data_IF_025874628129
#
_entry.id   IF_025874628129
#
_cell.length_a   1.000
_cell.length_b   1.000
_cell.length_c   1.000
_cell.angle_alpha   90.00
_cell.angle_beta   90.00
_cell.angle_gamma   90.00
#
_symmetry.space_group_name_H-M   'P 1'
#
loop_
_entity.id
_entity.type
_entity.pdbx_description
1 polymer ?
#
# COMPACT_ATOMS: atom_id res chain seq x y z
N UNK A 1 -19.47 16.54 17.23
CA UNK A 1 -20.31 15.41 16.66
C UNK A 1 -21.95 16.03 16.30
N UNK A 2 -22.15 15.41 15.30
CA UNK A 2 -23.37 16.21 14.73
C UNK A 2 -24.80 15.59 14.93
N UNK A 3 -25.56 16.26 15.58
CA UNK A 3 -26.55 15.84 16.01
C UNK A 3 -28.17 14.92 15.64
N UNK A 4 -27.88 14.57 13.85
CA UNK A 4 -28.13 14.24 13.23
C UNK A 4 -28.28 12.31 13.53
N UNK A 5 -29.19 11.55 12.99
CA UNK A 5 -28.93 10.55 13.00
C UNK A 5 -28.74 9.88 11.62
N UNK A 6 -28.07 10.93 10.74
CA UNK A 6 -26.90 10.63 9.39
C UNK A 6 -25.87 10.75 9.57
N UNK A 7 -25.54 11.44 10.54
CA UNK A 7 -24.16 11.69 11.34
C UNK A 7 -23.46 10.87 11.61
N UNK A 8 -24.13 9.97 13.19
CA UNK A 8 -24.05 8.73 13.66
C UNK A 8 -23.70 7.74 12.42
N UNK A 9 -24.69 7.87 11.60
CA UNK A 9 -24.26 6.54 10.81
C UNK A 9 -23.22 6.70 10.00
N UNK A 10 -22.82 7.79 9.48
CA UNK A 10 -21.79 8.20 8.51
C UNK A 10 -20.71 8.16 9.80
N UNK A 11 -20.48 8.37 11.10
CA UNK A 11 -19.09 7.86 12.06
C UNK A 11 -19.31 6.46 12.30
N UNK A 12 -20.17 5.91 12.47
CA UNK A 12 -20.21 4.29 12.70
C UNK A 12 -19.85 3.62 11.47
N UNK A 13 -19.68 4.15 9.86
CA UNK A 13 -19.32 3.39 8.83
C UNK A 13 -17.57 4.19 8.38
N UNK A 14 -17.37 4.96 8.82
CA UNK A 14 -16.39 5.52 8.83
C UNK A 14 -15.13 5.40 9.68
N UNK A 15 -15.40 4.76 10.91
CA UNK A 15 -14.75 3.80 11.90
C UNK A 15 -14.04 2.29 10.69
N UNK A 16 -15.11 1.53 10.49
CA UNK A 16 -14.94 0.53 9.82
C UNK A 16 -13.97 0.80 8.57
N UNK A 17 -14.57 1.79 7.84
CA UNK A 17 -13.63 2.00 6.71
C UNK A 17 -12.13 2.14 6.81
N UNK A 18 -11.63 3.08 8.22
CA UNK A 18 -10.60 3.90 8.82
C UNK A 18 -9.74 2.59 9.36
N UNK A 19 -10.45 1.74 9.77
CA UNK A 19 -9.60 0.15 10.17
C UNK A 19 -9.37 -0.82 9.30
N UNK A 20 -9.86 -1.05 8.40
CA UNK A 20 -9.37 -1.22 7.21
C UNK A 20 -8.56 -0.44 6.36
N UNK A 21 -8.93 0.38 6.23
CA UNK A 21 -7.54 1.58 5.15
C UNK A 21 -6.15 1.16 6.25
N UNK A 22 -5.96 1.39 7.28
CA UNK A 22 -4.71 1.34 8.40
C UNK A 22 -4.22 0.42 7.91
N UNK A 23 -5.19 -0.85 8.35
CA UNK A 23 -4.47 -1.88 7.69
C UNK A 23 -3.76 -2.84 6.72
N UNK A 24 -4.10 -1.63 5.54
CA UNK A 24 -3.69 -1.85 4.35
C UNK A 24 -2.75 -1.26 3.75
N UNK A 25 -2.88 -0.12 4.35
CA UNK A 25 -1.61 0.59 4.60
C UNK A 25 -0.39 0.43 5.48
N UNK A 26 -0.46 -0.20 6.41
CA UNK A 26 0.68 -0.85 7.25
C UNK A 26 1.06 -1.79 6.45
N UNK A 27 0.50 -2.38 5.65
CA UNK A 27 0.92 -3.96 4.99
C UNK A 27 1.75 -3.24 4.06
N UNK A 28 1.40 -2.50 3.51
CA UNK A 28 1.99 -1.69 2.06
C UNK A 28 3.33 -1.57 2.55
N UNK A 29 3.22 -0.55 3.80
CA UNK A 29 4.53 -0.26 4.00
C UNK A 29 5.65 -1.09 4.50
N UNK A 30 5.15 -2.27 5.66
CA UNK A 30 5.88 -3.46 5.42
C UNK A 30 6.41 -3.86 4.58
N UNK A 31 5.46 -4.19 3.59
CA UNK A 31 5.92 -5.23 1.78
C UNK A 31 7.34 -4.38 1.41
N UNK A 32 7.18 -2.97 1.10
CA UNK A 32 7.67 -1.98 0.79
C UNK A 32 9.67 -2.13 1.40
N UNK A 33 9.41 -2.13 3.01
CA UNK A 33 10.49 -2.13 3.04
C UNK A 33 11.30 -3.31 3.26
N UNK A 34 10.54 -4.29 3.17
CA UNK A 34 11.20 -5.66 2.83
C UNK A 34 11.87 -5.60 1.38
N UNK A 35 11.18 -5.71 0.27
CA UNK A 35 11.50 -4.85 -0.79
C UNK A 35 13.10 -4.51 -0.90
N UNK A 36 12.59 -3.20 -0.03
CA UNK A 36 14.33 -2.59 0.00
C UNK A 36 15.38 -3.06 0.69
N UNK A 37 14.87 -4.17 1.33
CA UNK A 37 15.89 -4.73 2.53
C UNK A 37 16.79 -5.53 1.54
N UNK A 38 15.76 -6.59 0.83
CA UNK A 38 16.62 -7.64 0.02
C UNK A 38 16.97 -7.37 -1.08
N UNK A 39 17.03 -6.42 -1.60
CA UNK A 39 17.44 -4.99 -3.01
C UNK A 39 19.55 -5.04 -1.81
N UNK A 40 18.98 -4.26 -0.82
CA UNK A 40 20.11 -4.29 -0.13
C UNK A 40 20.91 -5.35 0.12
N UNK A 41 20.11 -6.66 0.96
CA UNK A 41 21.22 -7.56 0.95
C UNK A 41 21.56 -8.19 0.02
N UNK A 42 21.62 -7.63 -1.50
CA UNK A 42 22.22 -8.05 -2.91
C UNK A 42 21.32 -9.55 -3.53
N UNK A 43 20.15 -10.23 -2.81
CA UNK A 43 19.94 -10.82 -3.67
C UNK A 43 18.63 -10.83 -4.89
N UNK A 44 19.11 -10.44 -5.76
CA UNK A 44 18.45 -9.53 -7.19
C UNK A 44 17.62 -10.58 -7.74
N UNK A 45 17.40 -11.91 -7.61
CA UNK A 45 16.73 -13.13 -7.85
C UNK A 45 15.40 -12.83 -6.76
N UNK A 46 15.55 -13.00 -5.38
CA UNK A 46 14.64 -12.92 -4.96
C UNK A 46 13.73 -11.36 -4.59
N UNK A 47 14.45 -10.60 -4.84
CA UNK A 47 13.81 -9.14 -4.93
C UNK A 47 13.14 -8.68 -6.16
N UNK A 48 13.74 -9.29 -6.90
CA UNK A 48 12.61 -9.56 -8.43
C UNK A 48 11.36 -10.13 -8.39
N UNK A 49 11.11 -11.41 -7.92
CA UNK A 49 10.03 -11.81 -7.36
C UNK A 49 9.33 -11.24 -6.46
N UNK A 50 9.73 -10.75 -5.56
CA UNK A 50 9.82 -9.96 -4.35
C UNK A 50 8.85 -8.77 -4.97
N UNK A 51 9.33 -7.84 -5.89
CA UNK A 51 8.60 -7.35 -6.28
C UNK A 51 7.53 -7.39 -7.05
N UNK A 52 7.22 -8.73 -7.81
CA UNK A 52 6.31 -8.70 -8.78
C UNK A 52 5.13 -8.41 -7.51
N UNK A 53 5.14 -9.43 -6.41
CA UNK A 53 4.32 -9.47 -4.97
C UNK A 53 3.62 -8.51 -5.04
N UNK A 54 4.51 -7.38 -4.55
CA UNK A 54 4.65 -5.41 -3.87
C UNK A 54 3.83 -4.90 -5.33
N UNK A 55 4.43 -5.03 -6.21
CA UNK A 55 3.31 -4.21 -7.39
C UNK A 55 2.20 -4.72 -7.95
N UNK A 56 1.49 -6.23 -7.33
CA UNK A 56 0.47 -6.75 -7.39
C UNK A 56 -0.65 -5.91 -6.12
N UNK A 57 -0.09 -6.06 -4.98
CA UNK A 57 -0.42 -5.53 -4.07
C UNK A 57 -0.69 -4.11 -3.95
N UNK A 58 -0.26 -3.19 -4.40
CA UNK A 58 -0.12 -1.35 -4.65
C UNK A 58 -0.88 -1.58 -5.72
N UNK A 59 -0.96 -1.86 -6.53
CA UNK A 59 -2.55 -1.87 -7.85
C UNK A 59 -3.62 -2.30 -7.32
N UNK A 60 -3.71 -3.80 -6.51
CA UNK A 60 -5.05 -3.76 -5.79
C UNK A 60 -5.40 -2.89 -4.78
N UNK A 61 -4.83 -2.09 -4.12
CA UNK A 61 -5.18 -1.00 -3.10
C UNK A 61 -5.40 0.28 -3.98
N UNK A 62 -4.59 0.38 -5.16
CA UNK A 62 -5.26 1.30 -5.61
C UNK A 62 -6.41 1.29 -6.24
N UNK A 63 -6.99 0.29 -6.77
CA UNK A 63 -7.95 -0.39 -7.65
C UNK A 63 -9.07 -0.03 -6.36
N UNK A 64 -8.61 -0.62 -5.24
CA UNK A 64 -9.40 -0.30 -3.70
C UNK A 64 -9.96 0.81 -3.33
N UNK A 65 -9.42 2.15 -4.15
CA UNK A 65 -9.10 3.82 -3.51
C UNK A 65 -8.40 3.56 -2.43
N UNK A 66 -8.00 2.79 -1.98
CA UNK A 66 -7.06 2.95 -0.50
C UNK A 66 -5.77 3.93 -0.69
N UNK A 67 -5.48 3.79 -2.05
CA UNK A 67 -4.26 4.83 -2.29
C UNK A 67 -4.74 5.41 -3.67
N UNK A 68 -4.39 6.45 -3.93
CA UNK A 68 -4.13 7.35 -5.44
C UNK A 68 -3.42 6.11 -6.28
N UNK A 69 -4.03 6.18 -7.92
CA UNK A 69 -3.73 5.89 -8.80
C UNK A 69 -1.86 6.33 -9.13
N UNK A 70 -1.56 7.30 -9.10
CA UNK A 70 -0.55 7.89 -9.18
C UNK A 70 0.75 7.88 -7.91
N UNK A 71 -0.03 7.78 -6.71
CA UNK A 71 1.52 7.20 -5.25
C UNK A 71 1.78 5.82 -5.70
N UNK A 72 0.48 4.71 -5.96
CA UNK A 72 0.77 3.66 -6.37
C UNK A 72 2.00 3.00 -7.47
N UNK A 73 1.61 4.28 -8.49
CA UNK A 73 2.80 4.66 -9.97
C UNK A 73 4.24 4.89 -9.65
N UNK A 74 4.55 6.19 -8.08
CA UNK A 74 4.90 6.31 -8.33
C UNK A 74 6.07 5.42 -7.02
N UNK A 75 5.75 4.85 -6.34
CA UNK A 75 5.94 3.67 -5.93
C UNK A 75 6.39 2.35 -6.53
N UNK A 76 5.89 2.12 -7.27
CA UNK A 76 6.61 0.32 -8.48
C UNK A 76 7.77 1.63 -9.14
N UNK A 77 7.35 2.83 -9.51
CA UNK A 77 8.77 3.78 -10.37
C UNK A 77 10.24 3.87 -9.15
N UNK A 78 9.80 4.21 -7.55
CA UNK A 78 11.18 4.35 -7.35
C UNK A 78 11.87 3.08 -6.85
N UNK A 79 10.87 1.71 -6.55
CA UNK A 79 11.33 0.83 -6.48
C UNK A 79 11.85 -0.21 -7.55
N UNK A 80 11.25 -0.04 -8.28
CA UNK A 80 12.07 -0.07 -9.83
C UNK A 80 13.57 0.37 -10.59
N UNK A 81 13.28 1.81 -9.89
CA UNK A 81 14.84 2.65 -10.21
C UNK A 81 15.99 1.81 -9.43
N UNK A 82 15.64 1.52 -7.63
CA UNK A 82 16.15 1.27 -6.93
C UNK A 82 16.69 -0.33 -7.10
N UNK A 83 16.30 -1.42 -8.18
CA UNK A 83 16.33 -2.61 -8.98
C UNK A 83 17.42 -2.78 -9.98
N UNK A 84 17.28 -1.69 -10.80
CA UNK A 84 17.99 -1.07 -11.87
C UNK A 84 19.54 -1.00 -11.58
N UNK A 85 19.98 -0.31 -10.31
CA UNK A 85 21.02 0.23 -9.43
C UNK A 85 21.48 -0.70 -9.22
#
# INVERSE_FOLDING_TARGET
MGNNPSALKRARQNLKRNLRNVSVKSELKTIEKRCVRLIREGKKEEALEFFKFVSKKLDTAARKRIIHRNKAARKKSNLSILLLR
#
